data_IF_134633339253
#
_entry.id   IF_134633339253
#
_cell.length_a   1.000
_cell.length_b   1.000
_cell.length_c   1.000
_cell.angle_alpha   90.00
_cell.angle_beta   90.00
_cell.angle_gamma   90.00
#
_symmetry.space_group_name_H-M   'P 1'
#
loop_
_entity.id
_entity.type
_entity.pdbx_description
1 polymer ?
#
# COMPACT_ATOMS: atom_id res chain seq x y z
N UNK A 1 18.67 19.38 11.81
CA UNK A 1 19.28 19.94 11.61
C UNK A 1 20.15 19.13 12.42
N UNK A 2 19.98 19.19 12.00
CA UNK A 2 20.92 19.24 12.97
C UNK A 2 21.38 19.29 12.36
N UNK A 3 21.14 19.13 11.57
CA UNK A 3 22.08 19.29 12.03
C UNK A 3 23.21 19.62 11.91
N UNK A 4 22.50 19.74 12.28
CA UNK A 4 23.81 19.92 12.67
C UNK A 4 24.32 19.70 12.85
N UNK A 5 23.97 19.41 12.99
CA UNK A 5 24.84 19.35 13.21
C UNK A 5 25.20 18.73 13.01
N UNK A 6 24.59 19.21 12.57
CA UNK A 6 25.71 18.55 12.42
C UNK A 6 25.79 18.13 11.94
N UNK A 7 26.53 18.27 11.67
CA UNK A 7 26.85 17.72 11.23
C UNK A 7 27.52 17.98 11.47
N UNK A 8 27.91 18.18 11.57
CA UNK A 8 28.59 18.43 12.13
C UNK A 8 29.30 18.40 11.80
N UNK A 9 29.16 18.84 11.89
CA UNK A 9 29.92 18.62 11.54
C UNK A 9 30.16 18.95 11.14
N UNK A 10 30.28 18.64 9.97
CA UNK A 10 30.84 18.13 9.59
C UNK A 10 31.30 17.97 8.75
N UNK A 11 32.28 18.16 8.55
CA UNK A 11 33.19 17.58 7.86
C UNK A 11 33.46 15.94 8.26
N UNK A 12 33.12 15.62 9.15
CA UNK A 12 33.20 13.86 9.02
C UNK A 12 31.77 13.55 8.47
N UNK A 13 31.00 14.57 8.00
CA UNK A 13 29.90 13.92 7.08
C UNK A 13 30.22 13.21 5.76
N UNK A 14 31.09 12.85 5.56
CA UNK A 14 31.50 11.93 4.35
C UNK A 14 31.34 10.87 4.31
N UNK A 15 31.75 9.78 5.52
CA UNK A 15 31.37 8.53 5.56
C UNK A 15 29.29 8.50 5.48
N UNK A 16 28.78 9.46 5.98
CA UNK A 16 27.52 9.40 6.53
C UNK A 16 26.78 9.23 5.04
N UNK A 17 27.41 10.54 4.49
CA UNK A 17 26.87 10.67 3.12
C UNK A 17 27.47 9.22 2.35
N UNK A 18 28.50 8.42 2.28
CA UNK A 18 28.08 7.36 1.45
C UNK A 18 28.11 6.21 1.69
N UNK A 19 27.79 6.01 2.95
CA UNK A 19 26.19 5.32 3.49
C UNK A 19 25.20 5.85 3.11
N UNK A 20 24.65 6.71 2.81
CA UNK A 20 23.42 7.04 2.14
C UNK A 20 23.51 7.05 0.75
N UNK A 21 24.54 7.21 -0.06
CA UNK A 21 24.01 6.25 -1.36
C UNK A 21 24.38 5.12 -1.39
N UNK A 22 25.08 4.14 -0.43
CA UNK A 22 24.97 3.09 -0.85
C UNK A 22 24.02 2.26 -0.31
N UNK A 23 22.79 3.01 0.21
CA UNK A 23 21.76 1.96 0.63
C UNK A 23 20.64 2.92 0.53
N UNK A 24 19.72 4.28 -0.66
CA UNK A 24 19.29 4.73 -0.84
C UNK A 24 18.12 4.14 -1.27
N UNK A 25 18.28 2.85 -1.71
CA UNK A 25 17.33 2.36 -2.89
C UNK A 25 16.87 0.58 -1.96
N UNK A 26 17.53 0.45 -0.44
CA UNK A 26 17.07 -0.39 0.27
C UNK A 26 16.02 -0.70 0.69
N UNK A 27 15.64 0.72 1.27
CA UNK A 27 14.11 1.20 2.00
C UNK A 27 13.22 0.49 1.53
N UNK A 28 12.51 -0.25 1.80
CA UNK A 28 10.58 -0.72 1.72
C UNK A 28 10.05 0.84 2.24
N UNK A 29 9.54 1.62 1.50
CA UNK A 29 9.11 2.35 1.33
C UNK A 29 7.10 2.89 1.11
N UNK A 30 7.13 2.69 2.66
CA UNK A 30 5.42 2.68 3.64
C UNK A 30 5.56 4.53 2.93
N UNK A 31 4.21 4.34 2.47
CA UNK A 31 3.70 5.59 2.62
C UNK A 31 3.45 6.60 3.85
N UNK A 32 2.89 8.22 4.12
CA UNK A 32 3.24 8.43 4.67
C UNK A 32 0.68 8.67 4.77
N UNK A 33 0.92 8.87 6.15
CA UNK A 33 -0.53 8.99 6.41
C UNK A 33 -1.41 10.21 5.35
N UNK A 34 -0.37 11.38 5.34
CA UNK A 34 -0.70 12.28 4.35
C UNK A 34 -0.82 11.78 3.19
N UNK A 35 0.14 11.43 2.22
CA UNK A 35 0.38 10.91 0.80
C UNK A 35 -0.89 9.86 1.00
N UNK A 36 -1.24 9.12 1.93
CA UNK A 36 -2.52 8.25 1.69
C UNK A 36 -3.65 8.92 1.51
N UNK A 37 -4.27 9.55 2.16
CA UNK A 37 -5.17 10.68 2.62
C UNK A 37 -5.17 11.45 1.32
N UNK A 38 -4.03 12.00 0.79
CA UNK A 38 -4.28 12.57 -0.79
C UNK A 38 -4.39 11.95 -2.01
N UNK A 39 -4.19 10.56 -1.87
CA UNK A 39 -4.58 9.51 -2.45
C UNK A 39 -5.83 9.08 -2.49
N UNK A 40 -6.28 9.38 -1.69
CA UNK A 40 -7.67 8.64 -0.82
C UNK A 40 -8.58 9.81 -1.47
N UNK A 41 -8.71 11.10 -1.88
CA UNK A 41 -9.18 12.16 -2.37
C UNK A 41 -10.20 11.89 -3.38
N UNK A 42 -10.06 11.29 -4.48
CA UNK A 42 -10.45 11.30 -5.72
C UNK A 42 -11.51 9.90 -5.10
N UNK A 43 -11.86 9.68 -4.20
CA UNK A 43 -12.61 8.53 -3.62
C UNK A 43 -13.44 9.16 -2.64
N UNK A 44 -13.17 10.54 -1.78
CA UNK A 44 -14.02 10.66 -1.17
C UNK A 44 -15.69 10.73 -1.14
N UNK A 45 -16.23 10.54 -0.15
CA UNK A 45 -17.84 10.06 -0.42
C UNK A 45 -18.32 9.01 -1.36
N UNK A 46 -17.34 8.48 -2.33
CA UNK A 46 -18.13 7.02 -2.71
C UNK A 46 -18.58 6.10 -2.30
N UNK A 47 -19.68 5.75 -1.94
CA UNK A 47 -20.58 4.74 -1.32
C UNK A 47 -20.79 5.10 0.29
N UNK A 48 -20.24 6.53 0.23
CA UNK A 48 -20.68 6.74 1.96
C UNK A 48 -19.27 6.93 2.78
N UNK A 49 -18.00 6.12 1.83
CA UNK A 49 -16.79 6.40 2.88
C UNK A 49 -15.92 7.75 2.25
N UNK A 50 -15.47 8.00 3.06
CA UNK A 50 -14.88 9.54 3.24
C UNK A 50 -13.35 9.37 2.96
N UNK A 51 -12.87 10.14 2.41
CA UNK A 51 -10.73 9.93 2.15
C UNK A 51 -10.25 9.80 3.53
N UNK A 52 -11.00 9.96 4.86
CA UNK A 52 -10.20 9.94 5.94
C UNK A 52 -10.60 8.55 6.11
N UNK A 53 -11.68 8.06 6.24
CA UNK A 53 -12.13 6.67 6.85
C UNK A 53 -11.51 5.89 5.70
N UNK A 54 -10.73 5.92 4.54
CA UNK A 54 -10.22 4.90 3.53
C UNK A 54 -8.63 5.00 4.76
N UNK A 55 -7.86 6.31 4.56
CA UNK A 55 -6.56 6.43 5.00
C UNK A 55 -6.96 5.32 6.37
N UNK A 56 -8.17 5.39 7.20
CA UNK A 56 -7.89 4.90 8.74
C UNK A 56 -7.95 3.35 8.25
N UNK A 57 -8.80 2.25 7.18
CA UNK A 57 -8.87 1.42 6.96
C UNK A 57 -7.39 0.70 6.21
N UNK A 58 -6.88 1.74 5.65
CA UNK A 58 -5.57 0.86 4.93
C UNK A 58 -4.62 1.12 5.97
N UNK A 59 -4.56 1.99 7.04
CA UNK A 59 -3.39 1.94 8.26
C UNK A 59 -3.98 0.48 8.54
N UNK A 60 -5.06 0.03 9.38
CA UNK A 60 -5.10 -1.07 9.67
C UNK A 60 -4.74 -2.50 8.66
N UNK A 61 -4.86 -2.11 7.45
CA UNK A 61 -4.81 -3.09 6.59
C UNK A 61 -3.23 -3.78 6.09
N UNK A 62 -2.55 -2.23 6.15
CA UNK A 62 -0.94 -2.94 5.67
C UNK A 62 -0.33 -1.81 6.22
N UNK A 63 -0.88 -0.87 6.92
CA UNK A 63 0.41 0.07 8.10
C UNK A 63 0.87 1.17 6.82
N UNK A 64 0.15 1.31 5.26
CA UNK A 64 0.49 2.27 4.34
C UNK A 64 1.29 1.58 3.45
N UNK A 65 1.51 0.45 3.47
CA UNK A 65 3.16 -0.38 2.63
C UNK A 65 2.07 -1.11 1.42
N UNK A 66 2.12 -0.40 0.44
CA UNK A 66 1.70 -0.62 -0.79
C UNK A 66 2.27 -2.00 -1.71
N UNK A 67 3.58 -2.71 -0.71
CA UNK A 67 3.91 -4.12 -0.92
C UNK A 67 3.75 -4.71 -0.12
N UNK A 68 2.88 -4.60 1.06
CA UNK A 68 2.36 -5.65 1.89
C UNK A 68 2.19 -6.86 1.46
N UNK A 69 2.18 -8.25 1.76
CA UNK A 69 1.69 -8.87 1.34
C UNK A 69 1.61 -10.42 2.60
N UNK A 70 0.46 -10.64 2.73
CA UNK A 70 0.39 -11.19 4.08
C UNK A 70 -0.24 -13.12 3.76
N UNK A 71 0.61 -13.71 3.94
CA UNK A 71 0.13 -15.45 3.76
C UNK A 71 -0.76 -15.65 4.70
N UNK A 72 -2.00 -16.28 4.76
CA UNK A 72 -2.79 -17.00 5.45
C UNK A 72 -2.49 -18.77 4.64
N UNK A 73 -3.79 -19.40 5.52
CA UNK A 73 -4.06 -21.19 5.41
C UNK A 73 -4.37 -21.00 3.75
N UNK A 74 -5.47 -20.18 3.47
CA UNK A 74 -5.98 -20.73 2.02
C UNK A 74 -5.97 -19.34 1.16
N UNK A 75 -5.42 -18.66 1.16
CA UNK A 75 -5.25 -17.19 0.57
C UNK A 75 -3.94 -16.60 1.38
N UNK A 76 -4.03 -15.32 0.18
CA UNK A 76 -3.12 -14.50 0.39
C UNK A 76 -3.31 -13.05 -0.20
N UNK A 77 -3.05 -12.14 0.97
CA UNK A 77 -3.45 -10.88 0.41
C UNK A 77 -1.99 -9.72 0.26
N UNK A 78 -2.48 -8.75 -1.06
CA UNK A 78 -1.63 -7.40 -1.58
C UNK A 78 -1.84 -6.23 -1.28
N UNK A 79 -0.70 -5.87 -1.10
CA UNK A 79 -0.83 -4.29 -1.02
C UNK A 79 -1.31 -3.69 -0.16
N UNK A 80 -1.72 -2.27 -1.00
CA UNK A 80 -2.04 -1.38 0.07
C UNK A 80 -3.39 -1.62 0.98
N UNK A 81 -4.14 -2.35 0.13
CA UNK A 81 -5.67 -2.59 0.82
C UNK A 81 -6.04 -3.96 1.27
N UNK A 82 -4.69 -4.78 0.98
CA UNK A 82 -4.67 -6.18 1.63
C UNK A 82 -5.95 -7.12 0.53
N UNK A 83 -5.79 -6.94 -0.17
CA UNK A 83 -6.62 -7.52 -1.50
C UNK A 83 -6.28 -8.86 -1.30
N UNK A 84 -7.86 -9.61 -1.40
CA UNK A 84 -6.85 -11.70 -1.47
C UNK A 84 -7.19 -11.94 -2.84
N UNK A 85 -6.06 -12.92 -3.08
CA UNK A 85 -6.54 -13.61 -4.13
C UNK A 85 -7.36 -14.67 -4.30
N UNK A 86 -8.15 -14.88 -3.09
CA UNK A 86 -9.48 -15.75 -3.33
C UNK A 86 -10.36 -15.44 -4.17
N UNK A 87 -10.65 -14.60 -4.40
CA UNK A 87 -11.97 -13.97 -5.40
C UNK A 87 -11.95 -12.68 -6.13
N UNK A 88 -10.48 -12.19 -5.73
CA UNK A 88 -10.44 -10.07 -6.24
C UNK A 88 -9.17 -10.79 -7.18
N UNK A 89 -8.52 -11.00 -7.44
CA UNK A 89 -7.22 -11.18 -8.33
C UNK A 89 -6.70 -12.12 -8.56
N UNK A 90 -5.98 -13.04 -9.53
CA UNK A 90 -5.33 -13.98 -9.78
C UNK A 90 -4.24 -13.82 -9.57
N UNK A 91 -3.94 -15.10 -8.95
CA UNK A 91 -2.33 -15.48 -8.89
C UNK A 91 -2.28 -16.94 -9.12
N UNK A 92 -1.19 -17.75 -9.32
CA UNK A 92 -0.77 -19.17 -9.57
C UNK A 92 -0.94 -20.05 -8.67
N UNK A 93 -1.41 -19.34 -6.86
CA UNK A 93 -1.75 -20.48 -5.74
C UNK A 93 -3.03 -20.33 -5.86
N UNK A 94 -3.97 -19.59 -6.29
CA UNK A 94 -5.30 -19.83 -6.37
C UNK A 94 -5.73 -19.70 -8.12
N UNK A 95 -5.79 -20.97 -8.54
CA UNK A 95 -6.05 -20.55 -10.27
C UNK A 95 -7.35 -20.40 -10.53
N UNK A 96 -8.29 -21.14 -9.40
CA UNK A 96 -9.46 -21.42 -9.76
C UNK A 96 -10.04 -19.45 -9.33
N UNK A 97 -9.31 -18.78 -8.75
CA UNK A 97 -9.71 -17.55 -8.56
C UNK A 97 -11.01 -16.66 -9.41
N UNK A 98 -12.09 -16.18 -8.86
CA UNK A 98 -13.13 -15.54 -9.83
C UNK A 98 -12.33 -14.63 -10.45
N UNK A 99 -11.48 -14.10 -9.85
CA UNK A 99 -10.79 -12.69 -10.51
C UNK A 99 -11.82 -11.72 -10.47
N UNK A 100 -12.25 -11.03 -9.68
CA UNK A 100 -13.36 -10.06 -10.13
C UNK A 100 -13.07 -9.22 -10.07
N UNK A 101 -11.30 -9.02 -10.07
CA UNK A 101 -11.13 -7.22 -10.37
C UNK A 101 -10.23 -7.46 -11.90
N UNK A 102 -10.02 -8.45 -12.35
CA UNK A 102 -10.10 -8.63 -13.86
C UNK A 102 -8.49 -8.27 -13.82
N UNK A 103 -7.02 -8.70 -12.65
CA UNK A 103 -5.82 -8.13 -12.71
C UNK A 103 -5.16 -9.23 -11.93
N UNK A 104 -4.17 -9.54 -12.47
CA UNK A 104 -2.87 -10.41 -11.51
C UNK A 104 -2.57 -9.77 -10.12
N UNK A 105 -2.67 -10.37 -9.33
CA UNK A 105 -2.19 -9.93 -7.77
C UNK A 105 -1.09 -8.61 -7.78
N UNK A 106 -0.51 -9.09 -8.56
CA UNK A 106 1.04 -8.31 -8.61
C UNK A 106 0.64 -6.71 -8.76
N UNK A 107 -0.55 -6.73 -9.53
CA UNK A 107 -0.26 -5.09 -10.07
C UNK A 107 -0.71 -4.54 -8.44
N UNK A 108 -1.24 -5.04 -7.57
CA UNK A 108 -1.67 -4.39 -6.44
C UNK A 108 -0.08 -4.18 -5.74
N UNK A 109 0.97 -4.66 -5.80
CA UNK A 109 2.11 -4.33 -5.10
C UNK A 109 3.15 -3.26 -5.96
N UNK A 110 2.47 -2.64 -6.92
CA UNK A 110 3.52 -1.32 -7.81
C UNK A 110 2.86 0.05 -6.56
N UNK A 111 3.40 0.91 -6.91
CA UNK A 111 3.27 2.50 -6.04
C UNK A 111 2.61 3.10 -6.76
N UNK A 112 1.69 2.67 -8.03
CA UNK A 112 0.49 2.87 -8.90
C UNK A 112 -0.74 2.27 -8.35
N UNK A 113 -1.36 2.82 -7.61
CA UNK A 113 -2.77 2.95 -6.23
C UNK A 113 -3.90 2.92 -7.65
N UNK A 114 -3.77 3.09 -8.85
CA UNK A 114 -4.90 2.97 -9.89
C UNK A 114 -5.66 1.82 -9.41
N UNK A 115 -5.21 0.76 -10.07
CA UNK A 115 -5.36 -1.14 -9.90
C UNK A 115 -6.20 -0.99 -8.61
N UNK A 116 -4.85 -0.74 -7.64
CA UNK A 116 -5.82 -1.22 -6.04
C UNK A 116 -7.14 -0.48 -5.69
N UNK A 117 -6.79 1.03 -6.15
CA UNK A 117 -8.61 1.88 -5.75
C UNK A 117 -9.74 1.07 -6.79
N UNK A 118 -9.21 0.65 -7.83
CA UNK A 118 -10.44 0.32 -8.66
C UNK A 118 -11.12 -0.78 -7.97
N UNK A 119 -10.30 -1.99 -7.56
CA UNK A 119 -10.11 -2.94 -6.98
C UNK A 119 -11.24 -3.06 -5.69
N UNK A 120 -10.37 -1.82 -5.11
CA UNK A 120 -11.47 -1.42 -3.33
C UNK A 120 -12.61 -1.44 -3.78
N UNK A 121 -13.17 -0.53 -5.08
CA UNK A 121 -14.10 0.26 -5.06
C UNK A 121 -15.41 -1.09 -5.40
N UNK A 122 -14.50 -1.79 -6.48
CA UNK A 122 -15.46 -3.15 -6.80
C UNK A 122 -15.94 -3.89 -4.89
N UNK A 123 -14.91 -3.96 -4.73
CA UNK A 123 -14.85 -4.74 -3.14
C UNK A 123 -16.04 -4.33 -1.98
N UNK A 124 -15.50 -2.80 -2.12
CA UNK A 124 -16.51 -2.02 -1.55
C UNK A 124 -18.20 -1.96 -1.80
N UNK A 125 -18.88 -1.98 -3.48
CA UNK A 125 -19.56 -2.42 -3.84
C UNK A 125 -20.17 -3.73 -3.89
N UNK A 126 -19.54 -4.48 -3.88
CA UNK A 126 -20.22 -5.77 -3.83
C UNK A 126 -20.25 -6.78 -2.09
N UNK A 127 -19.19 -6.60 -1.43
CA UNK A 127 -19.13 -6.43 0.19
C UNK A 127 -19.16 -5.69 1.00
N UNK A 128 -19.78 -4.74 0.85
CA UNK A 128 -19.46 -3.52 1.76
C UNK A 128 -17.84 -3.23 2.36
N UNK A 129 -18.37 -1.76 3.58
CA UNK A 129 -16.84 -1.82 3.93
C UNK A 129 -16.44 -2.97 4.85
N UNK A 130 -17.17 -3.91 5.51
CA UNK A 130 -17.24 -4.93 6.71
C UNK A 130 -16.23 -6.14 5.95
N UNK A 131 -15.86 -5.83 4.47
CA UNK A 131 -14.48 -6.94 4.00
C UNK A 131 -13.26 -6.47 5.05
N UNK A 132 -12.62 -5.13 4.95
CA UNK A 132 -11.77 -4.76 6.02
C UNK A 132 -12.23 -4.91 7.27
#
# INVERSE_FOLDING_TARGET
>A
MFEDLAVAKMMHSVPLFLVCILFPAVQAIQLTKCEVYEAMKDMDGLQGITALEWTCIIFHSSGYDPQAIVKNNNSTEYGLFQISNKHWCMSSEIPESENICDMSCDKLLDYNLTDDKMCAQKILAIKGIDYW
#
